data_IF_891105963651
#
_entry.id   IF_891105963651
#
_cell.length_a   1.000
_cell.length_b   1.000
_cell.length_c   1.000
_cell.angle_alpha   90.00
_cell.angle_beta   90.00
_cell.angle_gamma   90.00
#
_symmetry.space_group_name_H-M   'P 1'
#
loop_
_entity.id
_entity.type
_entity.pdbx_description
1 polymer ?
#
# COMPACT_ATOMS: atom_id res chain seq x y z
N UNK A 1 -14.72 -3.92 -15.87
CA UNK A 1 -15.58 -4.80 -15.17
C UNK A 1 -15.75 -4.13 -13.43
N UNK A 2 -14.70 -4.32 -12.80
CA UNK A 2 -14.98 -3.43 -11.25
C UNK A 2 -15.59 -2.03 -11.65
N UNK A 3 -15.15 -1.73 -12.11
CA UNK A 3 -15.42 0.05 -12.10
C UNK A 3 -16.89 0.10 -12.93
N UNK A 4 -17.65 -0.88 -13.67
CA UNK A 4 -18.85 -0.54 -14.25
C UNK A 4 -19.79 -1.19 -13.11
N UNK A 5 -19.22 -1.57 -11.91
CA UNK A 5 -20.22 -2.15 -10.70
C UNK A 5 -20.32 -1.17 -9.81
N UNK A 6 -19.70 0.28 -9.30
CA UNK A 6 -20.04 1.46 -9.16
C UNK A 6 -19.84 1.11 -7.13
N UNK A 7 -18.64 -0.17 -7.28
CA UNK A 7 -18.50 -0.42 -6.00
C UNK A 7 -17.21 0.15 -5.81
N UNK A 8 -16.43 0.23 -4.28
CA UNK A 8 -15.13 0.34 -3.96
C UNK A 8 -14.52 -0.51 -3.72
N UNK A 9 -13.44 -1.14 -4.51
CA UNK A 9 -12.64 -2.19 -4.74
C UNK A 9 -11.49 -2.26 -4.49
N UNK A 10 -11.15 -3.21 -3.37
CA UNK A 10 -9.68 -2.90 -3.03
C UNK A 10 -9.29 -4.42 -3.45
N UNK A 11 -8.07 -4.35 -4.18
CA UNK A 11 -7.44 -5.53 -4.84
C UNK A 11 -5.78 -5.78 -3.96
N UNK A 12 -5.74 -6.81 -3.66
CA UNK A 12 -4.39 -7.28 -3.13
C UNK A 12 -3.29 -8.05 -3.89
N UNK A 13 -2.14 -7.30 -4.01
CA UNK A 13 -1.44 -8.11 -5.23
C UNK A 13 0.35 -8.47 -3.81
N UNK A 14 1.07 -9.30 -4.04
CA UNK A 14 2.35 -9.05 -3.86
C UNK A 14 3.33 -8.83 -4.77
N UNK A 15 4.22 -7.65 -4.52
CA UNK A 15 4.88 -7.14 -4.94
C UNK A 15 6.58 -8.26 -4.78
N UNK A 16 7.13 -8.18 -6.14
CA UNK A 16 8.16 -8.78 -6.46
C UNK A 16 9.42 -7.57 -6.81
N UNK A 17 10.38 -7.52 -5.87
CA UNK A 17 11.26 -6.28 -5.86
C UNK A 17 10.93 -5.02 -5.70
N UNK A 18 12.00 -3.83 -6.44
CA UNK A 18 10.93 -2.66 -6.30
C UNK A 18 9.80 -2.43 -7.17
N UNK A 19 8.85 -3.62 -7.72
CA UNK A 19 7.64 -3.31 -8.67
C UNK A 19 6.27 -3.17 -7.12
N UNK A 20 5.13 -2.27 -7.96
CA UNK A 20 4.25 -2.34 -7.05
C UNK A 20 3.07 -3.45 -7.35
N UNK A 21 3.73 -4.33 -8.16
CA UNK A 21 2.80 -5.56 -8.40
C UNK A 21 3.49 -6.40 -9.27
N UNK A 22 3.41 -8.04 -9.03
CA UNK A 22 3.94 -8.89 -9.83
C UNK A 22 4.43 -8.53 -11.08
N UNK A 23 3.22 -8.12 -11.91
CA UNK A 23 3.57 -7.94 -13.68
C UNK A 23 3.75 -6.55 -13.59
N UNK A 24 3.79 -5.18 -13.06
CA UNK A 24 4.29 -3.96 -13.10
C UNK A 24 3.12 -3.05 -13.93
N UNK A 25 1.87 -3.84 -13.91
CA UNK A 25 1.12 -3.45 -15.42
C UNK A 25 -0.17 -2.55 -13.75
N UNK A 26 -0.68 -3.49 -12.58
CA UNK A 26 -1.52 -2.75 -11.74
C UNK A 26 -1.49 -1.49 -11.45
N UNK A 27 -0.06 -1.06 -10.96
CA UNK A 27 0.56 0.67 -10.88
C UNK A 27 -0.40 1.40 -12.16
N UNK A 28 -0.87 1.18 -13.21
CA UNK A 28 -1.14 2.02 -14.20
C UNK A 28 -2.94 2.03 -14.18
N UNK A 29 -3.33 0.82 -14.22
CA UNK A 29 -4.61 0.60 -14.02
C UNK A 29 -5.60 1.05 -12.69
N UNK A 30 -4.62 1.09 -11.74
CA UNK A 30 -5.49 1.58 -10.25
C UNK A 30 -5.67 2.96 -10.52
N UNK A 31 -6.62 3.38 -9.94
CA UNK A 31 -6.79 4.92 -9.12
C UNK A 31 -5.98 5.36 -8.34
N UNK A 32 -5.30 4.34 -7.33
CA UNK A 32 -5.00 4.61 -5.71
C UNK A 32 -3.89 3.00 -6.19
N UNK A 33 -2.79 3.52 -5.10
CA UNK A 33 -2.06 2.48 -4.74
C UNK A 33 -1.46 2.65 -3.24
N UNK A 34 -2.03 1.63 -2.60
CA UNK A 34 -1.15 1.68 -0.78
C UNK A 34 0.26 0.18 -1.44
N UNK A 35 0.93 0.91 -0.96
CA UNK A 35 2.22 -0.26 -0.60
C UNK A 35 2.59 -0.28 0.69
N UNK A 36 2.53 -1.76 1.26
CA UNK A 36 2.82 -1.93 2.10
C UNK A 36 4.54 -2.21 2.39
N UNK A 37 5.52 -2.22 3.13
CA UNK A 37 6.89 -2.28 3.25
C UNK A 37 7.48 -2.86 4.56
N UNK A 38 8.31 -3.72 4.29
CA UNK A 38 8.94 -4.36 5.91
C UNK A 38 10.36 -3.99 5.17
N UNK A 39 11.23 -2.80 6.17
CA UNK A 39 12.66 -2.87 5.95
C UNK A 39 13.32 -3.52 7.32
N UNK A 40 14.60 -3.93 7.31
CA UNK A 40 15.59 -4.23 8.36
C UNK A 40 16.39 -3.25 8.92
N UNK A 41 15.79 -2.60 10.16
CA UNK A 41 16.33 -1.93 10.68
C UNK A 41 17.28 -1.83 11.92
N UNK A 42 18.74 -2.34 11.53
CA UNK A 42 19.66 -3.17 12.87
C UNK A 42 18.65 -4.48 13.25
N UNK A 43 18.15 -4.67 13.84
CA UNK A 43 17.96 -6.46 14.39
C UNK A 43 16.30 -6.26 14.36
N UNK A 44 15.63 -4.93 14.26
CA UNK A 44 13.79 -5.23 14.20
C UNK A 44 13.69 -5.06 12.53
N UNK A 45 12.74 -5.74 12.81
CA UNK A 45 12.10 -6.09 10.97
C UNK A 45 10.69 -4.60 11.16
N UNK A 46 11.25 -3.27 10.69
CA UNK A 46 10.05 -2.35 10.70
C UNK A 46 9.06 -2.66 9.32
N UNK A 47 7.63 -1.96 9.71
CA UNK A 47 6.93 -2.40 8.67
C UNK A 47 6.31 -0.97 8.57
N UNK A 48 6.22 -0.61 7.18
CA UNK A 48 5.43 0.82 7.10
C UNK A 48 4.66 1.17 6.03
N UNK A 49 3.47 2.05 6.17
CA UNK A 49 2.79 2.07 5.06
C UNK A 49 2.96 3.24 3.90
N UNK A 50 2.45 3.08 2.92
CA UNK A 50 3.14 4.27 1.86
C UNK A 50 1.94 4.86 0.95
N UNK A 51 1.31 5.61 0.93
CA UNK A 51 -0.02 5.99 -0.14
C UNK A 51 1.21 6.48 -1.43
N UNK A 52 1.25 5.59 -2.41
CA UNK A 52 2.08 6.21 -3.59
C UNK A 52 1.60 6.61 -4.48
N UNK A 53 0.15 6.63 -5.15
CA UNK A 53 -1.10 7.60 -5.58
C UNK A 53 -2.40 7.05 -4.64
N UNK A 54 -3.09 8.92 -5.20
CA UNK A 54 -4.48 8.48 -5.20
C UNK A 54 -5.37 9.63 -6.15
N UNK A 55 -5.37 8.91 -7.28
CA UNK A 55 -5.94 10.15 -8.52
C UNK A 55 -7.26 10.86 -7.65
N UNK A 56 -6.74 12.29 -7.94
CA UNK A 56 -8.37 13.18 -7.83
C UNK A 56 -8.04 13.30 -6.33
N UNK A 57 -7.22 12.65 -5.40
CA UNK A 57 -7.30 12.88 -4.01
C UNK A 57 -5.97 13.67 -3.27
N UNK A 58 -6.03 14.26 -2.38
CA UNK A 58 -5.04 15.13 -1.59
C UNK A 58 -4.59 13.29 -0.75
N UNK A 59 -3.07 13.01 -0.96
CA UNK A 59 -2.69 12.25 -0.04
C UNK A 59 -1.79 13.23 0.97
N UNK A 60 -1.85 11.69 2.07
CA UNK A 60 -0.76 11.98 3.30
C UNK A 60 0.66 11.51 2.85
N UNK A 61 1.81 12.08 2.47
CA UNK A 61 2.62 11.80 1.65
C UNK A 61 3.76 10.99 2.16
N UNK A 62 4.28 10.31 2.10
CA UNK A 62 5.78 9.62 3.19
C UNK A 62 5.41 8.47 3.44
N UNK A 63 6.62 7.96 4.27
CA UNK A 63 6.61 6.47 5.12
C UNK A 63 5.75 6.82 6.27
N UNK A 64 4.54 6.25 6.48
CA UNK A 64 4.07 5.49 8.26
C UNK A 64 4.61 4.97 8.68
N UNK A 65 4.78 4.87 9.78
CA UNK A 65 5.09 3.48 10.70
C UNK A 65 3.84 2.72 10.83
N UNK A 66 3.75 1.51 10.94
CA UNK A 66 2.57 0.34 11.41
C UNK A 66 3.07 -0.40 12.23
N UNK A 67 2.29 -0.42 13.23
CA UNK A 67 2.00 -2.53 13.96
C UNK A 67 1.05 -3.14 13.68
N UNK A 68 1.21 -4.35 13.71
CA UNK A 68 0.16 -5.38 13.21
C UNK A 68 0.11 -5.95 14.81
N UNK A 69 -1.28 -5.33 15.45
CA UNK A 69 -1.32 -6.02 16.80
C UNK A 69 -2.56 -6.89 16.92
N UNK A 70 -3.02 -7.26 17.72
CA UNK A 70 -4.29 -8.28 18.37
C UNK A 70 -5.55 -7.03 17.79
N UNK A 71 -5.18 -6.17 17.87
CA UNK A 71 -6.35 -5.10 16.98
C UNK A 71 -6.45 -4.72 15.79
N UNK A 72 -5.45 -5.46 15.27
CA UNK A 72 -4.98 -5.42 13.62
C UNK A 72 -4.13 -4.11 13.54
N UNK A 73 -4.48 -3.07 12.37
CA UNK A 73 -3.24 -2.31 12.15
C UNK A 73 -3.42 -0.97 12.51
N UNK A 74 -1.70 -0.69 13.17
CA UNK A 74 -2.03 0.65 13.88
C UNK A 74 -1.21 1.24 13.36
N UNK A 75 -1.59 3.02 12.65
CA UNK A 75 -0.56 3.76 12.30
C UNK A 75 0.16 4.42 13.49
N UNK A 76 1.21 4.91 13.50
CA UNK A 76 2.16 4.76 14.76
C UNK A 76 3.05 6.50 14.97
N UNK A 77 2.91 7.29 13.80
CA UNK A 77 3.23 8.28 13.86
C UNK A 77 2.18 9.52 14.26
#
# INVERSE_FOLDING_TARGET
>A
YLKSLNVTTLLISEAQNNKYSRYGVAEFLCDGIIKLEAEVIGKTLQRNILITKMRNTKIDGGRHTIDITNQGVKVLD
#
